data_IF_169459089943
#
_entry.id   IF_169459089943
#
_cell.length_a   1.000
_cell.length_b   1.000
_cell.length_c   1.000
_cell.angle_alpha   90.00
_cell.angle_beta   90.00
_cell.angle_gamma   90.00
#
_symmetry.space_group_name_H-M   'P 1'
#
loop_
_entity.id
_entity.type
_entity.pdbx_description
1 polymer ?
#
# COMPACT_ATOMS: atom_id res chain seq x y z
N UNK A 1 -47.20 -9.68 9.33
CA UNK A 1 -45.75 -9.67 10.43
C UNK A 1 -44.41 -8.38 10.03
N UNK A 2 -44.83 -7.28 11.07
CA UNK A 2 -43.57 -6.61 10.66
C UNK A 2 -41.94 -6.51 10.72
N UNK A 3 -41.43 -6.95 9.56
CA UNK A 3 -40.05 -7.04 9.42
C UNK A 3 -39.14 -6.25 10.26
N UNK A 4 -38.51 -6.76 11.34
CA UNK A 4 -38.02 -6.41 11.95
C UNK A 4 -36.68 -5.54 11.44
N UNK A 5 -36.92 -4.17 12.15
CA UNK A 5 -35.79 -3.03 11.30
C UNK A 5 -34.61 -3.14 11.83
N UNK A 6 -34.14 -4.63 12.96
CA UNK A 6 -33.10 -4.63 13.51
C UNK A 6 -32.35 -4.84 12.29
N UNK A 7 -33.00 -6.40 12.10
CA UNK A 7 -32.00 -6.88 11.06
C UNK A 7 -31.23 -6.18 9.59
N UNK A 8 -31.83 -5.50 9.57
CA UNK A 8 -31.59 -4.30 8.89
C UNK A 8 -30.37 -3.34 8.82
N UNK A 9 -29.98 -3.14 10.66
CA UNK A 9 -29.01 -2.14 10.88
C UNK A 9 -27.82 -2.51 10.96
N UNK A 10 -28.33 -3.83 10.69
CA UNK A 10 -26.14 -4.79 10.66
C UNK A 10 -26.04 -5.41 9.08
N UNK A 11 -26.69 -4.78 8.48
CA UNK A 11 -26.19 -5.16 6.86
C UNK A 11 -25.43 -4.36 6.51
N UNK A 12 -24.23 -4.88 6.17
CA UNK A 12 -22.90 -5.33 5.84
C UNK A 12 -21.61 -4.35 7.06
N UNK A 13 -20.62 -5.11 7.66
CA UNK A 13 -19.38 -4.74 8.08
C UNK A 13 -19.19 -3.40 7.76
N UNK A 14 -19.01 -2.34 8.85
CA UNK A 14 -19.02 -1.02 8.43
C UNK A 14 -17.47 -1.06 8.16
N UNK A 15 -16.57 -1.75 7.77
CA UNK A 15 -15.44 -2.10 7.45
C UNK A 15 -14.91 -2.51 6.11
N UNK A 16 -16.17 -3.20 5.76
CA UNK A 16 -15.48 -3.91 4.49
C UNK A 16 -15.72 -3.15 3.55
N UNK A 17 -16.02 -1.81 3.34
CA UNK A 17 -15.57 -0.99 2.27
C UNK A 17 -14.05 -0.62 2.54
N UNK A 18 -13.54 -0.72 3.46
CA UNK A 18 -12.25 -0.62 3.79
C UNK A 18 -11.21 -1.90 3.09
N UNK A 19 -11.78 -2.51 3.25
CA UNK A 19 -10.94 -3.60 2.99
C UNK A 19 -11.38 -4.11 1.54
N UNK A 20 -12.40 -3.76 0.81
CA UNK A 20 -12.49 -3.60 -0.49
C UNK A 20 -11.44 -2.79 -1.40
N UNK A 21 -11.13 -1.74 -0.41
CA UNK A 21 -10.55 -0.56 -0.62
C UNK A 21 -8.96 -0.41 -1.10
N UNK A 22 -8.46 -1.29 0.22
CA UNK A 22 -7.01 -1.93 0.33
C UNK A 22 -6.61 -2.88 -0.84
N UNK A 23 -8.23 -3.88 -1.04
CA UNK A 23 -8.09 -5.30 -2.06
C UNK A 23 -7.07 -4.63 -3.20
N UNK A 24 -7.89 -3.02 -3.47
CA UNK A 24 -7.99 -2.52 -4.94
C UNK A 24 -6.86 -1.84 -5.05
N UNK A 25 -6.43 -1.09 -4.19
CA UNK A 25 -4.98 -0.93 -3.81
C UNK A 25 -3.83 -1.66 -4.07
N UNK A 26 -3.81 -2.80 -3.42
CA UNK A 26 -3.25 -4.15 -3.55
C UNK A 26 -2.73 -4.59 -4.49
N UNK A 27 -3.74 -4.59 -5.44
CA UNK A 27 -3.88 -5.06 -6.91
C UNK A 27 -3.08 -4.02 -7.91
N UNK A 28 -3.38 -2.62 -7.59
CA UNK A 28 -2.36 -1.94 -8.56
C UNK A 28 -0.73 -1.52 -7.66
N UNK A 29 -0.67 -2.02 -6.56
CA UNK A 29 0.76 -1.69 -6.08
C UNK A 29 1.47 -3.21 -6.68
N UNK A 30 1.02 -4.48 -7.29
CA UNK A 30 1.60 -5.12 -7.74
C UNK A 30 2.08 -5.03 -9.01
N UNK A 31 1.60 -4.08 -9.41
CA UNK A 31 1.81 -4.06 -11.26
C UNK A 31 3.05 -2.99 -11.10
N UNK A 32 3.90 -2.96 -9.82
CA UNK A 32 5.25 -2.07 -9.67
C UNK A 32 5.81 -3.08 -10.13
N UNK A 33 5.82 -4.60 -9.71
CA UNK A 33 6.97 -5.47 -9.51
C UNK A 33 7.20 -5.67 -11.56
N UNK A 34 5.90 -5.66 -11.55
CA UNK A 34 6.02 -5.37 -13.64
C UNK A 34 6.54 -4.63 -14.56
N UNK A 35 6.24 -3.35 -13.54
CA UNK A 35 7.16 -2.06 -13.88
C UNK A 35 8.33 -1.98 -13.97
N UNK A 36 8.72 -2.79 -13.33
CA UNK A 36 10.20 -2.55 -12.85
C UNK A 36 11.08 -3.56 -13.62
N UNK A 37 10.46 -5.35 -14.02
CA UNK A 37 11.07 -5.78 -14.46
C UNK A 37 10.75 -5.55 -15.60
N UNK A 38 9.91 -5.14 -16.54
CA UNK A 38 9.89 -3.71 -17.74
C UNK A 38 11.29 -3.22 -17.86
N UNK A 39 11.45 -2.81 -16.66
CA UNK A 39 13.03 -1.35 -16.95
C UNK A 39 14.19 -2.28 -16.88
N UNK A 40 14.34 -3.42 -16.20
CA UNK A 40 14.93 -4.25 -16.24
C UNK A 40 15.39 -5.25 -17.57
N UNK A 41 14.96 -5.05 -18.32
CA UNK A 41 14.50 -6.01 -19.91
C UNK A 41 14.19 -5.22 -21.08
N UNK A 42 14.09 -4.10 -20.38
CA UNK A 42 14.08 -2.97 -21.69
C UNK A 42 12.81 -2.92 -22.73
N UNK A 43 11.90 -3.64 -21.27
CA UNK A 43 10.43 -3.80 -22.31
C UNK A 43 9.56 -2.42 -22.17
N UNK A 44 9.36 -1.42 -23.06
CA UNK A 44 8.74 -0.74 -22.98
C UNK A 44 6.93 -1.03 -23.42
N UNK A 45 6.74 -2.45 -24.19
CA UNK A 45 5.63 -2.50 -23.90
C UNK A 45 4.89 -2.79 -22.38
N UNK A 46 5.72 -3.63 -21.85
CA UNK A 46 5.17 -4.06 -20.25
C UNK A 46 5.72 -3.23 -19.41
N UNK A 47 6.24 -2.35 -19.77
CA UNK A 47 6.35 -1.12 -18.72
C UNK A 47 5.46 -0.21 -18.99
N UNK A 48 4.70 0.17 -20.34
CA UNK A 48 3.37 0.61 -20.67
C UNK A 48 2.10 0.06 -19.99
N UNK A 49 1.95 -1.32 -20.19
CA UNK A 49 0.77 -2.17 -19.72
C UNK A 49 0.81 -2.06 -18.20
N UNK A 50 2.20 -2.12 -17.10
CA UNK A 50 2.53 -1.74 -15.93
C UNK A 50 1.84 -0.33 -15.49
N UNK A 51 2.05 0.89 -16.36
CA UNK A 51 1.63 2.10 -15.74
C UNK A 51 -0.04 2.45 -16.20
N UNK A 52 -0.40 1.11 -17.42
CA UNK A 52 -1.99 1.69 -17.30
C UNK A 52 -2.63 0.82 -16.55
N UNK A 53 -2.35 -0.48 -15.97
CA UNK A 53 -3.15 -1.19 -15.01
C UNK A 53 -2.65 -0.24 -13.57
N UNK A 54 -2.07 0.16 -13.36
CA UNK A 54 -1.87 1.51 -11.69
C UNK A 54 -2.32 2.23 -11.93
N UNK A 55 -2.84 2.85 -13.12
CA UNK A 55 -3.74 3.89 -13.64
C UNK A 55 -5.28 3.79 -13.37
N UNK A 56 -5.30 2.28 -14.03
CA UNK A 56 -6.84 1.73 -13.80
C UNK A 56 -6.99 1.60 -12.24
N UNK A 57 -5.94 1.09 -11.92
CA UNK A 57 -6.57 0.62 -10.38
C UNK A 57 -6.65 2.20 -9.52
N UNK A 58 -5.79 3.22 -9.56
CA UNK A 58 -6.17 4.32 -9.06
C UNK A 58 -7.53 4.91 -9.48
N UNK A 59 -7.79 4.80 -10.38
CA UNK A 59 -9.12 5.13 -10.58
C UNK A 59 -9.83 4.49 -10.33
N UNK A 60 -9.86 3.93 -10.43
CA UNK A 60 -10.89 2.55 -9.59
C UNK A 60 -10.96 3.02 -7.62
N UNK A 61 -9.55 3.03 -7.34
CA UNK A 61 -9.68 3.16 -5.79
C UNK A 61 -9.93 4.53 -5.47
N UNK A 62 -10.03 5.80 -6.07
CA UNK A 62 -10.76 6.94 -5.97
C UNK A 62 -11.88 6.81 -5.79
N UNK A 63 -12.41 6.23 -6.85
CA UNK A 63 -14.20 6.18 -6.85
C UNK A 63 -14.87 5.47 -5.51
N UNK A 64 -14.16 4.03 -5.28
CA UNK A 64 -14.40 3.79 -3.69
C UNK A 64 -14.64 4.56 -2.73
N UNK A 65 -13.29 5.37 -2.78
CA UNK A 65 -13.07 6.27 -1.26
C UNK A 65 -13.99 7.29 -1.41
N UNK A 66 -14.40 7.68 -2.91
CA UNK A 66 -15.67 8.80 -2.56
C UNK A 66 -16.47 8.22 -1.74
N UNK A 67 -17.32 7.05 -2.37
CA UNK A 67 -18.67 6.36 -2.20
C UNK A 67 -18.45 5.94 -1.23
N UNK A 68 -16.96 5.10 -0.55
CA UNK A 68 -17.10 5.26 1.20
C UNK A 68 -17.65 6.78 1.78
N UNK A 69 -16.89 7.33 1.43
CA UNK A 69 -16.81 9.05 2.13
C UNK A 69 -18.31 9.15 2.49
N UNK A 70 -18.51 9.07 1.21
CA UNK A 70 -20.58 9.75 0.68
C UNK A 70 -21.49 8.80 1.90
N UNK A 71 -21.34 7.46 1.67
CA UNK A 71 -22.13 6.35 2.24
C UNK A 71 -21.83 6.28 3.91
N UNK A 72 -20.94 6.36 4.26
CA UNK A 72 -20.33 6.28 6.03
C UNK A 72 -21.31 6.97 6.50
N UNK A 73 -21.75 6.51 7.82
CA UNK A 73 -22.60 6.91 8.54
C UNK A 73 -22.38 7.81 9.72
N UNK A 74 -22.85 8.94 9.59
CA UNK A 74 -22.47 10.31 11.08
C UNK A 74 -23.18 9.26 11.93
N UNK A 75 -23.15 9.24 13.14
CA UNK A 75 -24.05 8.40 14.22
C UNK A 75 -23.34 7.77 15.30
N UNK A 76 -23.72 7.56 16.80
CA UNK A 76 -23.30 7.24 18.02
C UNK A 76 -23.43 5.29 17.91
N UNK A 77 -23.97 4.96 16.55
CA UNK A 77 -24.10 3.20 16.89
C UNK A 77 -22.42 2.70 16.04
N UNK A 78 -21.83 3.23 15.22
CA UNK A 78 -20.65 2.62 15.32
C UNK A 78 -19.76 2.04 15.83
N UNK A 79 -19.35 0.66 16.12
CA UNK A 79 -18.17 -0.20 16.76
C UNK A 79 -16.65 0.80 16.79
N UNK A 80 -16.46 1.25 15.67
CA UNK A 80 -15.46 2.00 15.05
C UNK A 80 -15.33 4.08 15.23
N UNK A 81 -14.67 4.79 15.53
CA UNK A 81 -14.85 6.06 15.47
C UNK A 81 -14.36 6.39 14.03
N UNK A 82 -15.81 6.68 13.34
CA UNK A 82 -15.58 7.55 11.70
C UNK A 82 -14.43 8.42 11.43
N UNK A 83 -13.59 8.78 12.17
CA UNK A 83 -12.21 9.78 11.82
C UNK A 83 -11.33 8.51 11.50
N UNK A 84 -10.83 7.79 12.67
CA UNK A 84 -10.17 6.07 12.55
C UNK A 84 -10.34 5.78 11.33
N UNK A 85 -11.76 5.51 10.76
CA UNK A 85 -12.02 5.12 9.59
C UNK A 85 -11.74 5.73 8.13
N UNK A 86 -11.88 6.83 8.05
CA UNK A 86 -11.25 8.26 7.77
C UNK A 86 -9.77 8.18 6.84
N UNK A 87 -8.99 7.99 8.42
CA UNK A 87 -7.72 8.41 8.55
C UNK A 87 -7.35 7.31 7.59
N UNK A 88 -7.61 6.19 7.83
CA UNK A 88 -6.70 4.90 7.39
C UNK A 88 -7.77 4.64 5.96
N UNK A 89 -8.77 5.00 5.39
CA UNK A 89 -9.09 5.27 4.24
C UNK A 89 -7.94 6.21 3.31
N UNK A 90 -7.51 7.33 4.45
CA UNK A 90 -6.60 8.17 3.49
C UNK A 90 -5.26 7.64 3.36
N UNK A 91 -4.76 7.25 4.48
CA UNK A 91 -3.48 6.32 3.85
C UNK A 91 -3.35 5.18 3.02
N UNK A 92 -4.25 4.36 2.83
CA UNK A 92 -4.95 3.45 1.82
C UNK A 92 -4.35 4.15 0.23
N UNK A 93 -5.27 5.36 0.41
CA UNK A 93 -5.36 6.47 -0.71
C UNK A 93 -3.80 6.56 -1.17
N UNK A 94 -2.70 7.13 -0.39
CA UNK A 94 -1.47 7.63 -0.32
C UNK A 94 -1.19 6.07 -1.14
N UNK A 95 -1.16 4.97 -0.48
CA UNK A 95 -0.21 4.03 -1.44
C UNK A 95 -0.22 3.93 -3.10
N UNK A 96 -1.40 4.08 -3.40
CA UNK A 96 -1.87 4.13 -4.79
C UNK A 96 -1.53 4.87 -5.39
N UNK A 97 -1.87 6.30 -5.26
CA UNK A 97 -1.16 7.70 -5.59
C UNK A 97 0.24 7.44 -6.00
N UNK A 98 0.70 7.03 -4.93
CA UNK A 98 2.23 6.95 -5.01
C UNK A 98 2.85 6.19 -6.33
N UNK A 99 2.01 5.14 -6.07
CA UNK A 99 2.35 3.99 -7.40
C UNK A 99 2.35 4.48 -8.53
N UNK A 100 1.33 5.38 -9.04
CA UNK A 100 0.93 6.28 -10.13
C UNK A 100 2.04 7.41 -10.04
N UNK A 101 2.09 7.95 -9.11
CA UNK A 101 3.65 8.93 -9.57
C UNK A 101 4.51 8.25 -10.11
N UNK A 102 5.06 6.95 -9.07
CA UNK A 102 6.29 5.89 -9.61
C UNK A 102 6.05 5.83 -10.98
N UNK A 103 4.98 5.43 -11.58
CA UNK A 103 4.53 5.03 -12.87
C UNK A 103 4.92 5.88 -14.08
N UNK A 104 3.94 6.87 -13.66
CA UNK A 104 4.65 8.33 -14.69
C UNK A 104 5.70 9.19 -14.46
N UNK A 105 6.48 8.43 -13.56
CA UNK A 105 7.81 8.85 -13.52
C UNK A 105 8.77 7.73 -14.45
N UNK A 106 8.52 6.97 -14.07
CA UNK A 106 9.19 5.68 -14.96
C UNK A 106 8.81 5.78 -16.72
N UNK A 107 7.75 6.29 -17.10
CA UNK A 107 7.45 6.31 -18.17
C UNK A 107 7.98 7.58 -18.87
N UNK A 108 7.78 8.30 -18.31
CA UNK A 108 7.57 10.21 -18.72
C UNK A 108 9.07 10.21 -18.78
N UNK A 109 10.03 9.78 -18.68
CA UNK A 109 11.46 9.73 -18.11
C UNK A 109 12.10 8.57 -19.13
N UNK A 110 11.78 7.55 -19.53
CA UNK A 110 11.90 6.34 -20.08
C UNK A 110 12.62 6.16 -19.29
N UNK A 111 12.96 5.69 -18.31
CA UNK A 111 13.80 5.72 -17.01
C UNK A 111 14.25 3.36 -17.18
N UNK A 112 15.53 3.26 -16.92
CA UNK A 112 15.94 2.60 -16.92
C UNK A 112 17.07 2.37 -15.83
N UNK A 113 17.13 1.09 -15.18
CA UNK A 113 18.09 0.81 -14.26
C UNK A 113 19.56 -0.04 -14.31
N UNK A 114 20.39 0.98 -14.16
CA UNK A 114 21.91 0.21 -14.35
C UNK A 114 22.35 -1.26 -13.99
N UNK A 115 22.43 -1.84 -14.48
CA UNK A 115 22.55 -3.78 -14.30
C UNK A 115 22.60 -4.21 -12.93
N UNK A 116 24.04 -3.17 -12.75
CA UNK A 116 24.49 -3.77 -10.90
C UNK A 116 23.30 -3.37 -9.86
N UNK A 117 21.95 -2.69 -10.44
CA UNK A 117 21.18 -2.35 -9.45
C UNK A 117 20.10 -3.29 -9.91
N UNK A 118 19.93 -3.56 -10.75
CA UNK A 118 18.30 -4.10 -11.24
C UNK A 118 17.92 -5.46 -10.21
N UNK A 119 18.87 -6.86 -10.04
CA UNK A 119 18.78 -7.72 -9.30
C UNK A 119 17.90 -7.10 -7.82
N UNK A 120 18.64 -5.99 -7.19
CA UNK A 120 18.25 -5.66 -5.55
C UNK A 120 17.15 -5.15 -5.65
N UNK A 121 17.05 -3.85 -6.64
CA UNK A 121 15.90 -3.09 -7.05
C UNK A 121 14.32 -3.52 -7.49
N UNK A 122 14.33 -4.82 -7.85
CA UNK A 122 13.56 -5.36 -8.32
C UNK A 122 13.19 -6.21 -6.97
N UNK A 123 14.30 -6.66 -6.10
CA UNK A 123 14.00 -7.56 -4.55
C UNK A 123 13.44 -6.79 -3.98
N UNK A 124 13.73 -5.29 -4.01
CA UNK A 124 13.41 -4.41 -2.71
C UNK A 124 11.79 -3.50 -3.38
N UNK A 125 11.54 -4.37 -4.41
CA UNK A 125 10.44 -3.01 -4.78
C UNK A 125 9.10 -4.60 -4.47
N UNK A 126 9.62 -5.57 -4.35
CA UNK A 126 8.95 -7.51 -4.48
C UNK A 126 8.99 -6.58 -2.32
N UNK A 127 9.67 -6.51 -1.55
CA UNK A 127 9.62 -6.53 -0.31
C UNK A 127 8.26 -5.33 0.08
N UNK A 128 8.28 -4.25 -0.55
CA UNK A 128 7.76 -3.07 -0.82
C UNK A 128 6.23 -3.66 -0.74
N UNK A 129 5.61 -3.99 -1.41
CA UNK A 129 4.80 -5.12 -2.50
C UNK A 129 4.28 -5.43 -1.06
N UNK A 130 5.00 -6.64 -0.55
CA UNK A 130 4.78 -7.43 0.71
C UNK A 130 4.13 -6.96 1.79
N UNK A 131 5.00 -5.56 2.04
CA UNK A 131 4.10 -4.60 3.01
C UNK A 131 3.12 -4.15 3.23
N UNK A 132 2.63 -3.74 1.76
CA UNK A 132 1.68 -3.24 1.47
C UNK A 132 0.17 -4.66 1.50
N UNK A 133 0.43 -5.67 1.06
CA UNK A 133 0.01 -7.17 1.20
C UNK A 133 -0.30 -7.54 3.11
N UNK A 134 0.99 -7.40 3.98
CA UNK A 134 0.80 -7.44 5.09
C UNK A 134 -0.33 -6.63 5.61
N UNK A 135 -0.28 -5.09 5.29
CA UNK A 135 -1.02 -3.86 5.58
C UNK A 135 -3.00 -4.52 5.12
N UNK A 136 -2.88 -5.31 3.86
CA UNK A 136 -4.35 -5.59 3.51
C UNK A 136 -4.52 -7.30 4.81
N UNK A 137 -3.38 -7.75 4.66
CA UNK A 137 -4.15 -8.50 6.18
C UNK A 137 -4.47 -8.25 7.13
N UNK A 138 -3.33 -7.32 8.00
CA UNK A 138 -4.02 -6.88 9.24
C UNK A 138 -5.33 -5.95 9.27
N UNK A 139 -5.76 -5.89 7.81
CA UNK A 139 -7.09 -4.53 7.30
C UNK A 139 -8.17 -5.74 7.47
N UNK A 140 -7.98 -6.96 6.87
CA UNK A 140 -9.11 -8.15 6.76
C UNK A 140 -9.60 -8.46 8.28
N UNK A 141 -8.54 -8.97 9.36
CA UNK A 141 -8.26 -9.45 10.53
C UNK A 141 -9.54 -8.31 11.42
N UNK A 142 -9.66 -7.11 10.80
CA UNK A 142 -10.28 -5.99 11.91
C UNK A 142 -12.13 -6.22 11.99
N UNK A 143 -12.56 -6.80 10.91
CA UNK A 143 -14.08 -7.38 11.17
C UNK A 143 -14.04 -8.39 12.17
N UNK A 144 -12.95 -9.30 12.34
CA UNK A 144 -13.42 -10.64 13.50
C UNK A 144 -12.60 -9.88 14.98
N UNK A 145 -11.56 -8.65 15.04
CA UNK A 145 -11.63 -7.74 16.36
C UNK A 145 -12.74 -6.83 16.61
N UNK A 146 -13.43 -6.80 15.32
CA UNK A 146 -15.62 -5.96 15.67
C UNK A 146 -16.21 -6.88 16.66
N UNK A 147 -15.81 -7.83 16.17
CA UNK A 147 -17.35 -8.98 16.15
C UNK A 147 -16.82 -9.61 17.84
N UNK A 148 -15.42 -9.81 18.29
CA UNK A 148 -15.07 -10.02 19.22
C UNK A 148 -15.13 -9.02 20.61
N UNK A 149 -14.78 -7.44 20.10
CA UNK A 149 -14.73 -6.68 20.78
C UNK A 149 -13.69 -6.11 21.40
N UNK A 150 -12.71 -6.41 20.30
CA UNK A 150 -11.27 -6.53 20.73
C UNK A 150 -10.61 -7.30 21.74
N UNK A 151 -10.26 -7.99 21.99
CA UNK A 151 -10.37 -8.74 23.09
C UNK A 151 -10.41 -10.66 22.73
N UNK A 152 -9.02 -10.55 23.56
CA UNK A 152 -8.84 -12.39 23.32
C UNK A 152 -7.66 -12.64 22.51
N UNK A 153 -7.93 -13.77 21.57
CA UNK A 153 -6.87 -14.50 20.69
C UNK A 153 -6.73 -13.65 19.35
N UNK A 154 -7.88 -12.68 18.77
CA UNK A 154 -7.56 -12.17 17.35
C UNK A 154 -6.61 -10.92 17.70
N UNK A 155 -6.61 -10.17 18.91
CA UNK A 155 -5.51 -9.29 19.08
C UNK A 155 -3.93 -9.95 19.26
N UNK A 156 -3.91 -10.86 19.89
CA UNK A 156 -2.73 -11.49 19.45
C UNK A 156 -2.12 -11.87 17.88
N UNK A 157 -2.88 -11.94 17.35
CA UNK A 157 -2.82 -12.58 16.05
C UNK A 157 -2.46 -11.19 15.80
N UNK A 158 -3.29 -10.12 15.54
CA UNK A 158 -3.02 -8.61 15.01
C UNK A 158 -1.55 -8.38 15.51
N UNK A 159 -1.30 -8.38 16.81
CA UNK A 159 -0.08 -7.80 16.92
C UNK A 159 1.43 -9.26 16.56
N UNK A 160 0.99 -9.95 16.42
CA UNK A 160 2.17 -10.91 15.14
C UNK A 160 2.10 -10.40 13.70
N UNK A 161 1.08 -9.73 13.54
CA UNK A 161 0.93 -9.53 11.67
C UNK A 161 1.75 -8.09 11.62
N UNK A 162 1.59 -7.17 12.87
CA UNK A 162 2.38 -6.19 12.90
C UNK A 162 4.02 -6.54 13.21
N UNK A 163 4.40 -7.53 14.25
CA UNK A 163 5.74 -8.00 13.98
C UNK A 163 6.47 -8.20 12.72
N UNK A 164 5.53 -9.07 12.05
CA UNK A 164 5.69 -9.19 10.39
C UNK A 164 5.76 -7.68 9.89
N UNK A 165 4.93 -7.25 9.92
CA UNK A 165 5.02 -5.86 9.20
C UNK A 165 6.80 -4.77 9.34
N UNK A 166 6.73 -4.81 10.42
CA UNK A 166 8.02 -4.93 11.23
C UNK A 166 8.88 -5.19 10.88
N UNK A 167 9.24 -6.61 10.59
CA UNK A 167 10.18 -7.17 10.18
C UNK A 167 10.32 -6.91 8.31
N UNK A 168 9.40 -6.73 7.67
CA UNK A 168 8.93 -6.21 5.80
C UNK A 168 10.11 -5.04 6.23
N UNK A 169 9.66 -3.97 7.28
CA UNK A 169 10.05 -2.56 6.76
C UNK A 169 11.65 -2.46 7.47
N UNK A 170 12.45 -3.75 8.05
CA UNK A 170 14.00 -3.78 8.70
C UNK A 170 14.10 -4.05 7.53
N UNK A 171 14.00 -5.38 6.12
CA UNK A 171 14.48 -5.48 5.55
C UNK A 171 13.77 -4.54 3.91
N UNK A 172 13.30 -3.55 3.77
CA UNK A 172 12.93 -2.54 2.69
C UNK A 172 13.86 -1.67 2.87
N UNK A 173 14.15 -1.57 4.56
CA UNK A 173 15.57 -0.06 5.16
C UNK A 173 16.68 -0.95 4.54
N UNK A 174 17.08 -1.53 4.86
CA UNK A 174 18.48 -2.69 4.22
C UNK A 174 18.24 -2.70 2.71
N UNK A 175 17.60 -2.87 1.86
CA UNK A 175 17.86 -2.65 0.49
C UNK A 175 17.56 -1.47 0.23
N UNK A 176 16.93 -0.35 0.95
CA UNK A 176 17.37 0.83 0.37
C UNK A 176 18.66 0.95 0.58
N UNK A 177 19.09 1.55 1.90
CA UNK A 177 20.66 1.77 2.30
C UNK A 177 21.75 1.47 1.34
N UNK A 178 21.69 0.09 0.77
CA UNK A 178 22.43 -1.29 -0.15
C UNK A 178 22.55 -0.64 -1.70
N UNK A 179 21.32 -0.27 -2.21
CA UNK A 179 20.78 0.46 -3.36
C UNK A 179 21.06 2.18 -3.47
N UNK A 180 21.13 2.87 -2.31
CA UNK A 180 21.75 3.68 -2.27
C UNK A 180 23.66 4.36 -2.46
N UNK A 181 24.19 3.35 -1.89
CA UNK A 181 25.10 2.74 -1.92
C UNK A 181 26.18 2.21 -3.23
N UNK A 182 25.15 1.39 -3.94
CA UNK A 182 25.42 1.38 -5.32
C UNK A 182 25.93 2.16 -6.14
N UNK A 183 24.15 2.37 -5.96
CA UNK A 183 24.13 3.98 -6.57
C UNK A 183 25.15 5.35 -6.48
N UNK A 184 25.45 5.65 -5.39
CA UNK A 184 26.94 6.56 -4.89
C UNK A 184 27.98 5.77 -6.10
N UNK A 185 28.48 4.76 -5.83
CA UNK A 185 29.72 4.58 -6.72
C UNK A 185 29.15 4.53 -8.39
N UNK A 186 28.13 4.42 -8.57
CA UNK A 186 28.00 4.98 -10.42
C UNK A 186 27.75 6.33 -10.38
N UNK A 187 27.60 7.32 -9.52
CA UNK A 187 27.09 8.92 -10.00
C UNK A 187 28.20 9.55 -10.95
N UNK A 188 29.25 9.08 -10.50
CA UNK A 188 30.78 9.94 -11.92
C UNK A 188 30.06 8.94 -13.19
N UNK A 189 29.78 7.88 -13.53
CA UNK A 189 29.62 7.47 -14.52
C UNK A 189 28.41 7.81 -15.46
N UNK A 190 27.07 7.93 -14.38
CA UNK A 190 25.75 8.30 -14.99
C UNK A 190 25.73 10.14 -15.47
N UNK A 191 24.87 10.09 -15.77
CA UNK A 191 24.24 11.35 -16.53
C UNK A 191 23.70 12.19 -14.67
N UNK A 192 23.90 13.54 -14.28
CA UNK A 192 23.53 13.68 -13.17
C UNK A 192 21.78 13.79 -12.85
N UNK A 193 21.04 14.33 -14.18
CA UNK A 193 19.70 13.86 -13.98
C UNK A 193 19.58 12.52 -13.34
N UNK A 194 20.09 11.28 -13.97
CA UNK A 194 19.50 10.15 -13.95
C UNK A 194 19.83 9.45 -12.86
N UNK A 195 21.00 9.96 -12.20
CA UNK A 195 21.50 9.84 -10.66
C UNK A 195 20.18 10.49 -9.97
N UNK A 196 19.96 11.73 -9.80
CA UNK A 196 18.83 12.41 -9.03
C UNK A 196 17.20 11.71 -8.91
N UNK A 197 16.90 11.11 -10.40
CA UNK A 197 15.85 10.68 -10.53
C UNK A 197 16.04 9.49 -10.41
N UNK A 198 16.85 8.42 -9.92
CA UNK A 198 16.94 7.03 -9.24
C UNK A 198 16.91 7.47 -8.17
N UNK A 199 17.71 8.38 -7.07
CA UNK A 199 17.26 8.13 -5.52
C UNK A 199 16.11 8.53 -5.21
N UNK A 200 15.47 9.19 -6.01
CA UNK A 200 13.99 9.72 -6.00
C UNK A 200 13.09 8.44 -6.26
N UNK A 201 13.79 7.95 -7.28
CA UNK A 201 12.81 6.73 -7.36
C UNK A 201 12.94 5.46 -6.55
N UNK A 202 13.95 5.42 -5.72
CA UNK A 202 14.10 4.34 -4.25
C UNK A 202 13.49 5.52 -3.35
N UNK A 203 13.90 6.40 -3.00
CA UNK A 203 13.07 7.15 -2.31
C UNK A 203 11.24 6.82 -2.32
N UNK A 204 10.82 6.88 -3.53
CA UNK A 204 9.46 6.84 -3.31
C UNK A 204 9.14 5.56 -3.55
N UNK A 205 9.79 4.65 -4.29
CA UNK A 205 9.33 3.00 -3.33
C UNK A 205 9.57 2.56 -2.17
N UNK A 206 10.04 3.69 -1.51
CA UNK A 206 10.48 3.47 -0.04
C UNK A 206 8.78 3.52 0.53
N UNK A 207 8.63 4.82 0.35
CA UNK A 207 7.17 5.72 0.62
C UNK A 207 5.70 4.51 0.75
N UNK A 208 5.91 3.89 -0.35
CA UNK A 208 5.15 2.76 -0.92
C UNK A 208 4.62 1.78 0.34
N UNK A 209 5.87 1.37 1.25
CA UNK A 209 6.24 0.05 2.40
C UNK A 209 6.15 1.34 3.60
N UNK A 210 6.41 2.43 3.80
CA UNK A 210 6.02 3.34 5.29
C UNK A 210 4.46 3.93 5.33
N UNK A 211 3.82 3.91 4.25
CA UNK A 211 2.27 4.37 4.47
C UNK A 211 1.79 2.79 4.08
N UNK A 212 2.24 1.59 3.76
CA UNK A 212 1.85 0.59 4.39
C UNK A 212 1.58 -0.11 5.87
N UNK A 213 3.07 0.12 6.59
CA UNK A 213 3.38 0.54 7.91
C UNK A 213 2.51 1.51 8.91
N UNK A 214 2.26 2.70 8.11
CA UNK A 214 1.26 3.48 8.81
C UNK A 214 0.20 3.40 9.06
N UNK A 215 -0.67 2.97 7.86
CA UNK A 215 -1.74 1.71 8.24
C UNK A 215 -1.93 0.41 9.34
N UNK A 216 -1.44 0.17 9.00
CA UNK A 216 -1.27 -1.08 10.46
C UNK A 216 -1.18 -0.38 11.95
N UNK A 217 0.17 0.80 11.52
CA UNK A 217 0.05 1.56 13.12
C UNK A 217 -0.65 2.16 13.68
N UNK A 218 -1.98 2.62 12.57
CA UNK A 218 -3.05 3.17 12.88
C UNK A 218 -4.22 2.05 13.60
N UNK A 219 -4.18 1.13 12.88
CA UNK A 219 -4.93 -0.17 13.14
C UNK A 219 -4.36 -0.62 14.84
N UNK A 220 -3.58 -0.63 15.31
CA UNK A 220 -2.62 -0.80 16.78
C UNK A 220 -2.97 0.22 17.44
N UNK A 221 -3.58 1.38 17.13
CA UNK A 221 -4.24 2.55 18.12
C UNK A 221 -5.71 2.22 18.03
N UNK A 222 -6.51 1.63 17.08
CA UNK A 222 -7.94 1.57 17.58
C UNK A 222 -7.66 0.13 18.34
N UNK A 223 -7.08 -0.39 18.45
CA UNK A 223 -6.88 -1.80 19.44
C UNK A 223 -6.67 -1.66 20.48
N UNK A 224 -5.83 -0.21 20.98
CA UNK A 224 -4.91 -0.07 22.16
C UNK A 224 -6.70 0.52 23.22
N UNK A 225 -7.29 1.19 22.85
CA UNK A 225 -8.53 1.67 23.76
C UNK A 225 -9.46 0.72 24.00
#
# INVERSE_FOLDING_TARGET
MPKSHIAGLFGKSPIRPLQEHMYCVYKGIKHLVMLVEGMNSDDEQQIAAAHQAIVESEHLADDMKKDLRHNLPRGFFMPVDRRDLLDVLWMQDQIINQAKDIAGMVVGRNMRLHDSMQTLFLQYTQRCVAAVKQALEVINELDELVETGFRGMEVEHVEEMLKELSRIERQTDECQVELRKILFTLEDTLRPTDVMFTYRLIEWMGRVADDAQRVGSRLQLMLAR
#
